data_IF_096963042289
#
_entry.id   IF_096963042289
#
_cell.length_a   1.000
_cell.length_b   1.000
_cell.length_c   1.000
_cell.angle_alpha   90.00
_cell.angle_beta   90.00
_cell.angle_gamma   90.00
#
_symmetry.space_group_name_H-M   'P 1'
#
loop_
_entity.id
_entity.type
_entity.pdbx_description
1 polymer ?
#
# COMPACT_ATOMS: atom_id res chain seq x y z
N UNK A 1 0.82 -13.08 18.24
CA UNK A 1 0.14 -12.86 17.06
C UNK A 1 0.95 -12.52 15.51
N UNK A 2 1.30 -11.17 15.11
CA UNK A 2 1.89 -11.48 13.70
C UNK A 2 2.87 -11.66 13.73
N UNK A 3 4.31 -11.62 14.65
CA UNK A 3 5.32 -12.06 14.44
C UNK A 3 5.67 -13.49 14.68
N UNK A 4 4.50 -14.20 14.87
CA UNK A 4 4.60 -15.47 15.39
C UNK A 4 3.82 -16.30 13.08
N UNK A 5 3.74 -15.63 12.98
CA UNK A 5 2.81 -15.52 10.95
C UNK A 5 3.98 -16.45 10.38
N UNK A 6 4.16 -17.38 9.74
CA UNK A 6 5.38 -17.58 8.68
C UNK A 6 3.98 -17.23 7.40
N UNK A 7 4.40 -16.42 6.73
CA UNK A 7 3.81 -15.50 5.49
C UNK A 7 4.60 -15.80 4.51
N UNK A 8 4.33 -16.34 3.15
CA UNK A 8 5.00 -16.45 1.73
C UNK A 8 4.04 -15.68 1.06
N UNK A 9 3.71 -14.63 1.71
CA UNK A 9 2.87 -13.35 0.48
C UNK A 9 3.96 -12.61 -0.13
N UNK A 10 4.00 -12.90 -1.41
CA UNK A 10 4.83 -11.57 -2.23
C UNK A 10 4.45 -10.57 -2.62
N UNK A 11 2.79 -10.51 -1.89
CA UNK A 11 2.17 -8.79 -1.56
C UNK A 11 1.62 -9.04 -0.64
N UNK A 12 1.20 -8.25 0.42
CA UNK A 12 0.09 -7.70 1.49
C UNK A 12 -0.20 -6.18 1.12
N UNK A 13 -1.71 -6.54 1.30
CA UNK A 13 -2.60 -5.12 1.06
C UNK A 13 -3.53 -4.74 2.35
N UNK A 14 -3.44 -3.24 2.79
CA UNK A 14 -3.89 -3.13 4.34
C UNK A 14 -5.08 -2.09 3.35
N UNK A 15 -6.05 -2.21 2.99
CA UNK A 15 -7.10 -1.66 2.32
C UNK A 15 -7.84 -0.98 3.43
N UNK A 16 -7.43 -0.73 4.81
CA UNK A 16 -8.24 0.08 5.33
C UNK A 16 -7.67 1.27 6.44
N UNK A 17 -8.22 2.33 6.70
CA UNK A 17 -8.08 3.69 6.99
C UNK A 17 -6.66 3.20 8.25
N UNK A 18 -5.67 4.54 7.67
CA UNK A 18 -4.65 4.21 8.36
C UNK A 18 -3.33 3.30 9.02
N UNK A 19 -3.13 2.39 8.07
CA UNK A 19 -2.88 1.02 8.23
C UNK A 19 -0.85 1.23 8.26
N UNK A 20 -0.86 2.47 7.48
CA UNK A 20 0.59 2.61 7.23
C UNK A 20 1.28 3.10 9.00
N UNK A 21 0.10 3.79 9.58
CA UNK A 21 0.40 3.99 10.70
C UNK A 21 1.31 3.70 11.86
N UNK A 22 2.43 3.76 12.30
CA UNK A 22 3.00 3.19 13.34
C UNK A 22 3.29 3.76 14.55
N UNK A 23 3.62 3.68 15.88
CA UNK A 23 4.16 4.27 16.90
C UNK A 23 5.43 4.42 17.04
N UNK A 24 6.12 5.53 17.02
CA UNK A 24 7.36 5.65 16.91
C UNK A 24 7.97 5.25 18.16
N UNK A 25 9.05 4.76 18.14
CA UNK A 25 9.52 4.21 19.39
C UNK A 25 10.81 4.47 19.26
N UNK A 26 10.89 5.45 20.39
CA UNK A 26 12.67 6.31 20.22
C UNK A 26 13.74 4.49 20.01
N UNK A 27 14.88 4.90 19.20
CA UNK A 27 15.77 3.67 18.73
C UNK A 27 15.39 2.70 18.27
N UNK A 28 13.84 2.47 17.77
CA UNK A 28 13.42 1.36 17.24
C UNK A 28 12.75 1.52 15.47
N UNK A 29 12.46 3.00 15.71
CA UNK A 29 11.84 3.59 14.52
C UNK A 29 10.37 3.68 14.91
N UNK A 30 9.90 3.26 13.13
CA UNK A 30 8.14 3.45 13.43
C UNK A 30 7.65 1.62 13.40
N UNK A 31 7.57 1.46 14.61
CA UNK A 31 6.49 0.26 14.71
C UNK A 31 5.03 0.19 14.27
N UNK A 32 4.62 -0.14 13.42
CA UNK A 32 3.38 -0.83 12.99
C UNK A 32 3.03 -2.11 12.16
N UNK A 33 1.80 -2.29 12.05
CA UNK A 33 1.56 -3.30 11.22
C UNK A 33 2.50 -3.83 9.89
N UNK A 34 2.71 -2.95 9.30
CA UNK A 34 3.94 -3.11 8.26
C UNK A 34 5.14 -3.87 8.18
N UNK A 35 5.71 -3.33 9.79
CA UNK A 35 6.92 -4.17 9.94
C UNK A 35 6.49 -5.33 10.77
N UNK A 36 5.70 -5.77 11.20
CA UNK A 36 5.09 -7.07 11.66
C UNK A 36 4.77 -8.13 10.48
N UNK A 37 4.05 -7.66 9.69
CA UNK A 37 4.35 -8.10 8.11
C UNK A 37 5.51 -8.55 7.48
N UNK A 38 5.94 -7.57 6.88
CA UNK A 38 7.82 -7.76 6.93
C UNK A 38 8.32 -8.66 7.53
N UNK A 39 8.49 -8.47 9.06
CA UNK A 39 9.03 -9.50 10.03
C UNK A 39 8.42 -10.89 9.59
N UNK A 40 7.32 -11.48 9.32
CA UNK A 40 6.15 -12.33 9.50
C UNK A 40 6.81 -13.04 7.81
N UNK A 41 7.21 -12.45 7.12
CA UNK A 41 8.03 -12.96 5.63
C UNK A 41 7.25 -12.62 4.38
N UNK A 42 6.46 -11.33 4.81
CA UNK A 42 5.79 -10.89 3.20
C UNK A 42 6.67 -9.88 2.66
N UNK A 43 6.63 -10.31 1.54
CA UNK A 43 7.83 -9.18 0.38
C UNK A 43 7.46 -7.93 0.63
N UNK A 44 6.41 -7.67 0.21
CA UNK A 44 6.14 -6.21 -0.06
C UNK A 44 4.59 -5.90 0.67
N UNK A 45 4.30 -4.62 1.16
CA UNK A 45 3.18 -4.24 2.27
C UNK A 45 3.25 -3.07 1.54
N UNK A 46 1.26 -3.29 1.01
CA UNK A 46 0.86 -1.45 0.63
C UNK A 46 -0.04 -1.35 1.19
N UNK A 47 0.36 -0.03 2.08
CA UNK A 47 -0.55 0.46 3.37
C UNK A 47 -1.10 2.09 3.05
N UNK A 48 -2.17 2.59 3.87
CA UNK A 48 -2.59 3.64 3.76
C UNK A 48 -2.39 4.88 5.01
N UNK A 49 -1.86 5.83 4.47
CA UNK A 49 -1.30 6.81 5.52
C UNK A 49 -2.30 7.22 6.11
N UNK A 50 -3.55 7.99 5.70
CA UNK A 50 -4.21 8.35 6.28
C UNK A 50 -6.11 7.86 6.25
N UNK A 51 -7.07 8.38 6.40
CA UNK A 51 -8.13 8.19 6.43
C UNK A 51 -8.03 8.15 4.84
N UNK A 52 -8.54 7.46 4.21
CA UNK A 52 -9.27 7.25 2.86
C UNK A 52 -10.20 7.59 2.53
N UNK A 53 -10.74 7.99 1.40
CA UNK A 53 -12.39 8.11 0.61
C UNK A 53 -12.83 6.39 0.14
N UNK A 54 -13.11 6.00 -0.13
CA UNK A 54 -13.83 4.21 -0.28
C UNK A 54 -13.82 4.79 -1.82
N UNK A 55 -14.54 5.18 -2.47
CA UNK A 55 -14.82 5.74 -3.85
C UNK A 55 -13.12 5.55 -5.01
N UNK A 56 -12.62 6.60 -4.33
CA UNK A 56 -11.18 7.06 -4.47
C UNK A 56 -10.48 5.36 -4.40
N UNK A 57 -10.65 4.84 -3.17
CA UNK A 57 -9.48 3.54 -2.75
C UNK A 57 -10.27 2.40 -3.62
N UNK A 58 -11.56 1.86 -3.94
CA UNK A 58 -11.70 1.32 -4.70
C UNK A 58 -11.46 1.38 -6.30
N UNK A 59 -11.49 2.60 -6.62
CA UNK A 59 -10.64 3.31 -8.06
C UNK A 59 -9.11 3.44 -8.11
N UNK A 60 -8.56 2.89 -7.10
CA UNK A 60 -7.25 2.99 -6.95
C UNK A 60 -6.40 1.49 -7.45
N UNK A 61 -7.58 0.80 -6.39
CA UNK A 61 -7.06 -0.46 -6.63
C UNK A 61 -7.49 -1.42 -7.76
N UNK A 62 -9.08 -1.13 -8.56
CA UNK A 62 -8.84 -1.69 -9.53
C UNK A 62 -7.85 -1.33 -10.49
N UNK A 63 -7.50 0.01 -10.62
CA UNK A 63 -5.97 0.07 -11.61
C UNK A 63 -4.96 -0.43 -11.43
N UNK A 64 -4.65 -0.50 -9.69
CA UNK A 64 -3.49 -1.03 -9.09
C UNK A 64 -3.38 -2.57 -9.54
N UNK A 65 -4.82 -3.35 -9.66
CA UNK A 65 -4.44 -4.52 -9.74
C UNK A 65 -4.71 -5.43 -10.99
N UNK A 66 -5.52 -3.94 -11.90
CA UNK A 66 -5.35 -4.30 -13.55
C UNK A 66 -3.78 -4.47 -13.73
N UNK A 67 -3.19 -3.45 -13.54
CA UNK A 67 -1.67 -3.05 -13.55
C UNK A 67 -1.11 -4.40 -13.43
N UNK A 68 -0.93 -4.94 -11.98
CA UNK A 68 -0.39 -6.12 -11.62
C UNK A 68 -0.90 -7.16 -12.80
N UNK A 69 -2.16 -7.89 -12.82
CA UNK A 69 -2.62 -8.95 -13.39
C UNK A 69 -2.78 -8.93 -14.45
N UNK A 70 -3.03 -7.80 -15.00
CA UNK A 70 -3.50 -8.36 -16.81
C UNK A 70 -2.28 -7.23 -17.48
N UNK A 71 -1.21 -6.16 -17.07
CA UNK A 71 -0.54 -5.38 -18.12
C UNK A 71 1.44 -6.62 -17.40
N UNK A 72 1.14 -7.24 -15.77
CA UNK A 72 3.14 -7.57 -15.60
C UNK A 72 3.46 -6.49 -15.17
N UNK A 73 3.04 -5.83 -14.74
CA UNK A 73 3.61 -4.64 -14.18
C UNK A 73 4.04 -4.92 -12.46
N UNK A 74 5.51 -4.43 -12.04
CA UNK A 74 5.80 -4.87 -10.28
C UNK A 74 4.71 -4.13 -9.38
N UNK A 75 4.63 -4.37 -8.15
CA UNK A 75 3.58 -3.39 -7.63
C UNK A 75 4.04 -2.21 -7.51
N UNK A 76 5.16 -1.96 -7.47
CA UNK A 76 5.43 -0.35 -7.25
C UNK A 76 5.38 0.40 -8.71
N UNK A 77 5.45 -0.19 -10.18
CA UNK A 77 5.60 0.39 -11.25
C UNK A 77 3.88 0.87 -11.07
N UNK A 78 2.83 -0.61 -11.42
CA UNK A 78 1.13 -0.85 -10.73
C UNK A 78 0.69 0.47 -10.00
N UNK A 79 1.58 0.85 -8.98
CA UNK A 79 0.92 1.57 -7.71
C UNK A 79 1.20 2.90 -8.71
N UNK A 80 1.87 3.16 -8.64
CA UNK A 80 2.23 4.84 -9.45
C UNK A 80 1.72 4.96 -10.93
N UNK A 81 1.86 3.80 -11.66
CA UNK A 81 0.66 4.36 -12.92
C UNK A 81 -0.93 3.96 -12.23
N UNK A 82 -1.42 3.30 -11.54
CA UNK A 82 -2.77 4.03 -11.18
C UNK A 82 -2.58 5.64 -10.43
N UNK A 83 -1.77 5.71 -9.88
CA UNK A 83 -1.80 7.28 -8.61
C UNK A 83 -1.84 8.30 -9.93
N UNK A 84 -1.08 8.30 -11.46
CA UNK A 84 -0.87 8.91 -11.90
C UNK A 84 -2.11 9.21 -13.17
N UNK A 85 -3.05 8.12 -13.42
CA UNK A 85 -4.09 8.00 -13.74
C UNK A 85 -5.27 8.38 -13.15
N UNK A 86 -5.23 8.16 -11.55
CA UNK A 86 -6.21 9.26 -10.75
C UNK A 86 -5.79 10.91 -10.51
N UNK A 87 -4.80 10.58 -10.87
CA UNK A 87 -4.02 12.46 -10.59
C UNK A 87 -4.82 13.08 -11.99
N UNK A 88 -4.97 12.55 -13.04
CA UNK A 88 -5.12 13.22 -14.35
C UNK A 88 -6.69 13.03 -14.56
N UNK A 89 -7.60 12.37 -13.11
CA UNK A 89 -9.07 12.96 -13.28
C UNK A 89 -9.40 13.59 -12.54
N UNK A 90 -10.59 14.82 -13.37
CA UNK A 90 -10.86 16.13 -12.60
C UNK A 90 -11.47 15.75 -11.20
N UNK A 91 -12.01 14.45 -10.88
CA UNK A 91 -12.80 14.07 -9.69
C UNK A 91 -11.86 13.74 -8.88
N UNK A 92 -10.76 13.39 -9.05
CA UNK A 92 -10.03 12.78 -8.03
C UNK A 92 -7.84 13.63 -8.18
N UNK A 93 -8.11 14.40 -8.38
CA UNK A 93 -7.31 15.44 -9.12
C UNK A 93 -6.20 15.56 -7.47
N UNK A 94 -7.15 15.61 -6.36
CA UNK A 94 -6.15 15.99 -5.08
C UNK A 94 -5.32 14.76 -4.43
N UNK A 95 -4.33 14.89 -3.91
CA UNK A 95 -3.63 13.94 -3.30
C UNK A 95 -4.18 13.13 -2.29
N UNK A 96 -4.90 13.74 -1.45
CA UNK A 96 -5.94 13.39 -1.20
C UNK A 96 -6.84 11.85 -1.34
N UNK A 97 -7.03 11.56 -2.36
CA UNK A 97 -7.46 10.32 -3.22
C UNK A 97 -6.50 8.98 -3.32
N UNK A 98 -5.25 9.69 -4.16
CA UNK A 98 -4.22 8.34 -4.76
C UNK A 98 -3.03 8.59 -3.91
N UNK A 99 -2.86 9.70 -2.96
CA UNK A 99 -0.91 9.38 -2.19
C UNK A 99 -1.30 8.88 -0.78
N UNK A 100 -2.64 8.43 -0.69
CA UNK A 100 -2.40 7.72 1.00
C UNK A 100 -1.74 6.83 1.00
N UNK A 101 -2.16 5.39 0.17
CA UNK A 101 -1.23 4.56 -0.42
C UNK A 101 0.34 4.54 -0.42
N UNK A 102 1.09 3.86 0.10
CA UNK A 102 2.73 3.97 -0.09
C UNK A 102 2.74 2.01 0.11
N UNK A 103 3.92 1.48 -0.75
CA UNK A 103 4.32 0.27 -0.99
C UNK A 103 5.44 0.21 0.03
N UNK A 104 5.76 -0.72 0.22
CA UNK A 104 7.20 -0.66 1.66
C UNK A 104 7.77 -2.26 0.77
N UNK A 105 9.00 -2.60 0.79
CA UNK A 105 9.72 -3.93 0.83
C UNK A 105 10.37 -4.02 -0.76
N UNK A 106 9.96 -3.16 -1.46
CA UNK A 106 10.46 -3.76 -2.78
C UNK A 106 11.68 -3.60 -2.87
N UNK A 107 12.72 -4.24 -2.68
CA UNK A 107 13.67 -3.69 -2.68
C UNK A 107 14.60 -4.51 -3.92
N UNK A 108 14.87 -3.51 -5.07
CA UNK A 108 16.39 -4.24 -6.10
C UNK A 108 17.09 -4.98 -6.13
#
# INVERSE_FOLDING_TARGET
>A
EIYNLKLSAELLVLSACQTGLGKEIKGEGLIGLTRGFMYAGSQRVAASLWKVDDAATAELMARFYRGMLKEGHTPAAALRTAQVEMWQQKQWRAPYYWAAFVLQGEWK
#
